data_IF_102243190032
#
_entry.id   IF_102243190032
#
_cell.length_a   1.000
_cell.length_b   1.000
_cell.length_c   1.000
_cell.angle_alpha   90.00
_cell.angle_beta   90.00
_cell.angle_gamma   90.00
#
_symmetry.space_group_name_H-M   'P 1'
#
loop_
_entity.id
_entity.type
_entity.pdbx_description
1 polymer ?
#
# COMPACT_ATOMS: atom_id res chain seq x y z
N UNK A 1 36.37 -37.64 -18.55
CA UNK A 1 35.71 -37.41 -20.10
C UNK A 1 35.04 -35.89 -19.82
N UNK A 2 36.20 -35.01 -19.60
CA UNK A 2 35.34 -33.82 -20.02
C UNK A 2 34.73 -33.22 -21.44
N UNK A 3 33.63 -32.33 -21.32
CA UNK A 3 32.98 -32.15 -22.72
C UNK A 3 33.28 -30.58 -22.41
N UNK A 4 33.92 -30.00 -23.20
CA UNK A 4 34.15 -28.75 -23.58
C UNK A 4 32.99 -28.25 -24.61
N UNK A 5 32.34 -27.22 -24.65
CA UNK A 5 31.60 -26.32 -25.66
C UNK A 5 32.31 -25.41 -26.55
N UNK A 6 32.21 -25.27 -27.93
CA UNK A 6 32.58 -24.11 -28.15
C UNK A 6 31.99 -22.90 -28.44
N UNK A 7 33.01 -21.89 -28.55
CA UNK A 7 31.96 -20.45 -28.75
C UNK A 7 31.90 -20.07 -30.18
N UNK A 8 31.36 -19.23 -30.68
CA UNK A 8 31.34 -18.14 -31.76
C UNK A 8 30.67 -17.15 -31.50
N UNK A 9 31.63 -15.99 -31.05
CA UNK A 9 31.27 -15.03 -32.33
C UNK A 9 30.32 -14.60 -32.97
N UNK A 10 29.11 -13.37 -31.68
CA UNK A 10 28.47 -12.55 -32.48
C UNK A 10 28.95 -10.90 -32.55
N UNK A 11 29.86 -10.84 -33.42
CA UNK A 11 30.34 -9.21 -33.71
C UNK A 11 28.99 -8.78 -33.93
N UNK A 12 28.33 -7.29 -33.13
CA UNK A 12 27.46 -6.66 -33.72
C UNK A 12 27.65 -5.35 -34.05
N UNK A 13 27.87 -4.86 -35.12
CA UNK A 13 27.94 -3.65 -35.97
C UNK A 13 27.71 -2.54 -35.05
N UNK A 14 28.52 -1.49 -35.12
CA UNK A 14 28.32 -0.14 -34.05
C UNK A 14 27.25 0.39 -34.19
N UNK A 15 26.85 1.11 -32.91
CA UNK A 15 25.99 2.22 -32.51
C UNK A 15 26.75 3.41 -32.45
N UNK A 16 25.86 4.62 -33.67
CA UNK A 16 26.81 5.90 -33.53
C UNK A 16 26.48 6.42 -31.74
N UNK A 17 27.85 6.98 -31.40
CA UNK A 17 27.66 7.40 -30.19
C UNK A 17 26.77 8.97 -29.97
N UNK A 18 25.59 8.11 -28.72
CA UNK A 18 24.59 9.39 -28.37
C UNK A 18 25.31 9.90 -27.68
N UNK A 19 24.40 10.92 -27.70
CA UNK A 19 24.68 12.63 -26.37
C UNK A 19 25.05 11.75 -25.69
N UNK A 20 26.15 11.68 -24.63
CA UNK A 20 26.04 11.63 -23.00
C UNK A 20 25.79 12.78 -22.51
N UNK A 21 24.06 12.21 -22.22
CA UNK A 21 22.90 13.56 -21.17
C UNK A 21 24.11 13.52 -19.49
N UNK A 22 24.60 14.31 -19.29
CA UNK A 22 25.25 14.35 -17.74
C UNK A 22 24.57 14.27 -16.96
N UNK A 23 24.65 12.64 -16.04
CA UNK A 23 23.80 12.01 -15.51
C UNK A 23 23.99 13.08 -13.83
N UNK A 24 24.92 14.16 -14.15
CA UNK A 24 24.59 15.18 -12.55
C UNK A 24 23.44 15.83 -12.29
N UNK A 25 22.57 15.88 -13.24
CA UNK A 25 21.65 16.70 -13.41
C UNK A 25 20.13 15.69 -12.83
N UNK A 26 20.20 14.62 -13.05
CA UNK A 26 19.21 13.85 -12.54
C UNK A 26 19.05 13.00 -10.78
N UNK A 27 19.77 12.85 -10.75
CA UNK A 27 20.51 12.85 -8.73
C UNK A 27 20.65 14.32 -8.31
N UNK A 28 20.29 15.26 -8.55
CA UNK A 28 20.09 16.47 -7.75
C UNK A 28 18.63 16.54 -7.38
N UNK A 29 18.12 16.49 -9.20
CA UNK A 29 16.27 16.42 -9.11
C UNK A 29 15.77 16.02 -7.94
N UNK A 30 16.06 14.38 -8.09
CA UNK A 30 15.90 13.11 -7.15
C UNK A 30 15.86 13.80 -5.75
N UNK A 31 17.46 14.11 -5.32
CA UNK A 31 17.65 14.51 -4.22
C UNK A 31 16.84 15.60 -3.69
N UNK A 32 16.90 16.65 -4.49
CA UNK A 32 15.78 17.85 -4.26
C UNK A 32 14.43 17.76 -3.57
N UNK A 33 13.68 17.09 -4.66
CA UNK A 33 12.11 16.27 -4.65
C UNK A 33 12.00 15.56 -3.11
N UNK A 34 12.82 14.55 -2.80
CA UNK A 34 12.78 13.42 -1.77
C UNK A 34 13.41 14.79 -0.29
N UNK A 35 14.42 15.46 -0.49
CA UNK A 35 14.96 16.18 0.65
C UNK A 35 13.55 17.70 0.86
N UNK A 36 13.07 18.36 0.07
CA UNK A 36 11.91 18.78 0.12
C UNK A 36 10.68 18.56 1.00
N UNK A 37 10.22 16.92 0.67
CA UNK A 37 9.11 16.34 1.19
C UNK A 37 9.72 15.82 2.64
N UNK A 38 10.80 15.44 2.89
CA UNK A 38 11.23 15.19 3.98
C UNK A 38 11.16 16.32 5.11
N UNK A 39 12.23 17.15 4.73
CA UNK A 39 12.03 18.25 5.57
C UNK A 39 10.66 18.91 5.74
N UNK A 40 9.69 19.13 4.77
CA UNK A 40 7.97 19.58 5.20
C UNK A 40 7.76 18.51 6.50
N UNK A 41 8.33 17.46 6.62
CA UNK A 41 7.16 16.67 7.20
C UNK A 41 8.06 16.37 8.63
N UNK A 42 9.39 16.64 8.21
CA UNK A 42 10.01 17.08 9.90
C UNK A 42 9.42 18.26 10.65
N UNK A 43 9.40 19.68 9.62
CA UNK A 43 8.74 20.61 10.39
C UNK A 43 7.42 20.99 10.19
N UNK A 44 6.41 19.75 10.18
CA UNK A 44 5.36 19.62 10.17
C UNK A 44 5.14 18.92 11.85
N UNK A 45 6.02 18.16 11.94
CA UNK A 45 5.90 17.22 13.46
C UNK A 45 6.70 18.33 14.66
N UNK A 46 7.56 18.97 13.77
CA UNK A 46 8.15 20.16 15.15
C UNK A 46 7.14 21.08 15.06
N UNK A 47 6.37 21.49 14.81
CA UNK A 47 5.31 22.65 14.60
C UNK A 47 4.29 21.66 15.89
N UNK A 48 3.28 21.06 15.18
CA UNK A 48 2.41 19.80 16.20
C UNK A 48 3.19 19.80 17.19
N UNK A 49 4.87 19.00 17.58
CA UNK A 49 5.24 18.89 18.72
C UNK A 49 5.16 20.25 20.09
N UNK A 50 5.73 21.50 18.71
CA UNK A 50 5.74 22.76 19.73
C UNK A 50 4.31 22.82 20.33
N UNK A 51 3.01 23.06 19.65
CA UNK A 51 1.91 23.63 19.78
C UNK A 51 1.59 22.34 21.13
N UNK A 52 1.73 21.26 21.02
CA UNK A 52 1.21 20.37 21.85
C UNK A 52 2.15 20.62 23.69
N UNK A 53 3.61 20.67 23.59
CA UNK A 53 4.04 21.36 24.86
C UNK A 53 3.74 22.33 25.80
N UNK A 54 3.68 23.56 24.63
CA UNK A 54 3.04 24.72 25.53
C UNK A 54 1.87 24.61 25.73
N UNK A 55 0.58 23.50 25.76
CA UNK A 55 -0.49 23.51 26.27
C UNK A 55 -0.71 22.65 27.49
N UNK A 56 0.30 22.35 28.18
CA UNK A 56 0.50 21.45 29.09
C UNK A 56 2.02 22.43 30.13
N UNK A 57 1.52 23.47 30.08
CA UNK A 57 2.34 24.04 31.38
C UNK A 57 1.39 23.66 33.03
N UNK A 58 1.66 22.82 33.64
CA UNK A 58 0.67 22.40 34.83
C UNK A 58 0.90 23.51 35.91
N UNK A 59 0.12 25.16 36.06
CA UNK A 59 -0.19 25.26 37.15
C UNK A 59 -1.29 24.28 37.76
N UNK A 60 -1.19 24.22 39.10
CA UNK A 60 -2.46 23.41 39.73
C UNK A 60 -2.42 22.05 39.86
N UNK A 61 -1.53 21.84 41.32
CA UNK A 61 -1.77 20.38 42.09
C UNK A 61 -2.02 21.04 43.33
N UNK A 62 -3.19 20.89 42.92
CA UNK A 62 -4.61 20.41 44.12
C UNK A 62 -4.45 19.30 44.59
N UNK A 63 -4.34 18.63 46.16
CA UNK A 63 -3.76 17.43 46.57
C UNK A 63 -5.30 16.91 46.77
N UNK A 64 -5.48 15.94 46.54
CA UNK A 64 -6.75 14.77 47.11
C UNK A 64 -6.41 13.20 47.31
N UNK A 65 -5.77 13.43 49.03
CA UNK A 65 -5.45 12.26 49.40
C UNK A 65 -6.52 11.07 49.67
N UNK A 66 -6.76 9.89 49.35
CA UNK A 66 -8.01 8.93 49.44
C UNK A 66 -7.17 7.65 50.03
N UNK A 67 -7.84 6.99 51.15
CA UNK A 67 -7.07 5.69 51.59
C UNK A 67 -7.29 4.52 51.60
N UNK A 68 -6.69 3.66 51.72
CA UNK A 68 -6.80 2.29 51.38
C UNK A 68 -8.00 1.61 51.72
N UNK A 69 -9.06 0.98 51.53
CA UNK A 69 -9.75 -0.24 52.42
C UNK A 69 -9.40 -1.31 52.18
N UNK A 70 -9.17 -2.52 52.81
CA UNK A 70 -8.76 -3.69 52.30
C UNK A 70 -9.92 -4.41 52.61
N UNK A 71 -10.35 -5.24 51.52
CA UNK A 71 -11.94 -5.93 52.29
C UNK A 71 -11.67 -7.52 51.31
N UNK A 72 -11.34 -8.51 52.08
CA UNK A 72 -11.11 -10.04 51.76
C UNK A 72 -12.47 -10.75 51.61
N UNK A 73 -12.17 -12.20 51.06
CA UNK A 73 -12.68 -13.16 50.97
C UNK A 73 -13.82 -13.17 49.71
N UNK A 74 -14.03 -14.36 48.54
CA UNK A 74 -14.51 -15.60 48.97
C UNK A 74 -14.58 -15.95 47.69
N UNK A 75 -13.85 -17.44 47.28
CA UNK A 75 -14.21 -18.65 46.49
C UNK A 75 -15.57 -18.57 45.40
N UNK A 76 -14.60 -19.03 44.44
CA UNK A 76 -15.79 -19.53 43.45
C UNK A 76 -14.76 -20.67 42.71
N UNK A 77 -15.06 -21.82 42.43
CA UNK A 77 -14.04 -22.95 41.95
C UNK A 77 -15.32 -23.10 40.87
N UNK A 78 -13.72 -22.75 39.22
CA UNK A 78 -13.76 -23.10 38.19
C UNK A 78 -13.94 -24.75 38.08
N UNK A 79 -14.67 -25.60 37.72
CA UNK A 79 -14.62 -26.86 36.76
C UNK A 79 -14.15 -26.67 35.49
N UNK A 80 -12.91 -27.96 35.24
CA UNK A 80 -12.35 -27.47 33.86
C UNK A 80 -13.14 -28.14 32.92
N UNK A 81 -13.45 -27.85 31.56
CA UNK A 81 -14.19 -28.87 30.73
C UNK A 81 -13.04 -28.21 29.66
N UNK A 82 -12.78 -29.55 28.72
CA UNK A 82 -12.02 -29.59 27.52
C UNK A 82 -12.74 -28.88 26.34
N UNK A 83 -11.21 -28.68 25.49
CA UNK A 83 -11.12 -28.03 24.51
C UNK A 83 -11.53 -28.25 23.17
N UNK A 84 -12.82 -28.50 23.02
CA UNK A 84 -13.53 -28.97 21.55
C UNK A 84 -13.46 -27.97 20.72
N UNK A 85 -12.66 -28.22 19.81
CA UNK A 85 -12.83 -27.63 18.32
C UNK A 85 -13.79 -26.86 17.56
N UNK A 86 -13.13 -25.58 18.08
CA UNK A 86 -14.09 -23.99 17.94
C UNK A 86 -13.50 -23.28 16.50
N UNK A 87 -11.85 -23.60 15.84
CA UNK A 87 -11.39 -22.72 15.77
C UNK A 87 -11.32 -22.25 14.09
N UNK A 88 -11.98 -23.32 13.04
CA UNK A 88 -12.29 -23.09 11.48
C UNK A 88 -13.93 -22.26 11.41
N UNK A 89 -14.60 -23.16 11.98
CA UNK A 89 -16.20 -22.53 11.77
C UNK A 89 -16.21 -21.37 11.97
N UNK A 90 -15.31 -20.42 12.83
CA UNK A 90 -15.38 -19.09 13.50
C UNK A 90 -15.16 -18.19 12.84
N UNK A 91 -13.96 -18.77 11.73
CA UNK A 91 -13.39 -17.84 10.87
C UNK A 91 -13.72 -17.45 9.69
N UNK A 92 -14.16 -18.56 9.29
CA UNK A 92 -15.29 -18.81 8.23
C UNK A 92 -16.84 -17.98 7.93
N UNK A 93 -17.01 -18.29 8.90
CA UNK A 93 -18.34 -17.49 9.45
C UNK A 93 -18.15 -15.80 9.78
N UNK A 94 -17.35 -15.47 10.42
CA UNK A 94 -16.71 -14.20 10.65
C UNK A 94 -16.24 -13.52 9.47
N UNK A 95 -15.46 -14.20 8.73
CA UNK A 95 -15.94 -14.01 6.88
C UNK A 95 -16.74 -13.71 6.38
N UNK A 96 -17.41 -14.51 6.56
CA UNK A 96 -19.27 -14.61 5.70
C UNK A 96 -20.20 -13.02 6.17
N UNK A 97 -19.83 -13.33 7.89
CA UNK A 97 -20.48 -12.73 8.48
C UNK A 97 -20.56 -10.88 8.08
N UNK A 98 -18.78 -10.69 7.52
CA UNK A 98 -18.29 -9.27 7.08
C UNK A 98 -18.74 -8.96 5.79
N UNK A 99 -19.71 -9.47 5.06
CA UNK A 99 -20.18 -9.20 3.37
C UNK A 99 -21.57 -9.46 3.95
N UNK A 100 -22.16 -10.19 5.06
CA UNK A 100 -23.25 -9.59 5.37
C UNK A 100 -24.29 -8.29 5.15
N UNK A 101 -25.17 -8.02 4.40
CA UNK A 101 -25.54 -6.82 4.27
C UNK A 101 -26.67 -6.94 5.76
N UNK A 102 -26.45 -5.68 6.49
CA UNK A 102 -26.70 -5.02 7.63
C UNK A 102 -28.62 -5.05 6.89
N UNK A 103 -29.58 -5.22 7.79
CA UNK A 103 -30.83 -5.68 7.46
C UNK A 103 -31.55 -5.10 7.41
N UNK A 104 -30.88 -3.35 8.01
CA UNK A 104 -31.67 -2.41 7.58
C UNK A 104 -30.81 -1.77 6.27
N UNK A 105 -32.27 -2.22 5.23
CA UNK A 105 -32.45 -1.96 3.64
C UNK A 105 -32.03 -0.74 3.17
N UNK A 106 -30.65 0.00 3.50
CA UNK A 106 -30.15 0.89 2.60
C UNK A 106 -28.53 0.12 1.38
N UNK A 107 -29.17 0.13 0.48
CA UNK A 107 -28.08 -0.84 -0.21
C UNK A 107 -26.92 0.89 -0.41
N UNK A 108 -25.62 -0.22 -0.87
CA UNK A 108 -24.43 0.78 -0.72
C UNK A 108 -24.70 2.21 -1.51
N UNK A 109 -23.72 2.84 -0.39
CA UNK A 109 -23.47 4.32 -0.34
C UNK A 109 -22.79 5.00 -1.92
N UNK A 110 -23.31 5.83 -2.33
CA UNK A 110 -22.53 6.28 -3.76
C UNK A 110 -21.18 6.31 -3.64
N UNK A 111 -20.07 6.47 -2.51
CA UNK A 111 -18.99 6.31 -2.67
C UNK A 111 -18.24 4.67 -2.48
N UNK A 112 -19.14 4.13 -2.32
CA UNK A 112 -19.18 2.18 -2.21
C UNK A 112 -19.13 2.35 -3.31
N UNK A 113 -20.02 2.46 -4.06
CA UNK A 113 -20.55 2.49 -5.62
C UNK A 113 -19.58 2.48 -6.83
N UNK A 114 -19.09 4.13 -6.35
CA UNK A 114 -17.54 4.71 -7.05
C UNK A 114 -16.42 3.42 -6.74
N UNK A 115 -16.16 3.19 -5.96
CA UNK A 115 -14.93 2.46 -5.39
C UNK A 115 -15.40 1.15 -6.19
N UNK A 116 -16.34 0.71 -6.09
CA UNK A 116 -16.85 -0.80 -6.89
C UNK A 116 -16.42 -0.60 -8.55
N UNK A 117 -16.97 0.91 -8.71
CA UNK A 117 -16.98 0.78 -10.46
C UNK A 117 -15.06 1.06 -10.60
N UNK A 118 -13.73 1.73 -9.72
CA UNK A 118 -12.98 2.21 -9.80
C UNK A 118 -12.09 0.70 -9.82
N UNK A 119 -12.75 -0.40 -8.91
CA UNK A 119 -12.16 -1.39 -8.66
C UNK A 119 -12.63 -2.60 -10.19
N UNK A 120 -13.60 -2.33 -10.19
CA UNK A 120 -14.39 -3.42 -11.60
C UNK A 120 -13.17 -2.68 -12.92
N UNK A 121 -13.05 -1.23 -13.10
CA UNK A 121 -12.54 -0.86 -14.32
C UNK A 121 -10.41 -1.44 -14.04
N UNK A 122 -10.45 -1.18 -12.79
CA UNK A 122 -8.74 -1.63 -12.75
C UNK A 122 -9.03 -3.61 -12.78
N UNK A 123 -9.87 -4.37 -12.76
CA UNK A 123 -9.88 -5.75 -13.70
C UNK A 123 -9.99 -5.65 -14.47
N UNK A 124 -11.08 -4.73 -15.35
CA UNK A 124 -11.20 -4.80 -16.98
C UNK A 124 -10.52 -4.14 -18.07
N UNK A 125 -9.12 -3.37 -17.24
CA UNK A 125 -7.85 -2.83 -18.68
C UNK A 125 -6.95 -4.37 -18.35
N UNK A 126 -6.52 -4.91 -17.58
CA UNK A 126 -5.68 -6.47 -17.91
C UNK A 126 -6.08 -7.14 -19.09
N UNK A 127 -6.66 -7.25 -19.21
CA UNK A 127 -7.65 -8.34 -20.54
C UNK A 127 -7.46 -7.58 -21.95
N UNK A 128 -8.15 -6.05 -21.31
CA UNK A 128 -8.02 -5.27 -22.71
C UNK A 128 -6.50 -4.50 -23.33
N UNK A 129 -5.34 -4.56 -22.20
CA UNK A 129 -4.43 -4.56 -22.52
C UNK A 129 -3.09 -5.44 -23.37
N UNK A 130 -3.65 -6.54 -22.71
CA UNK A 130 -3.25 -8.19 -23.23
C UNK A 130 -3.75 -8.41 -24.20
N UNK A 131 -4.53 -8.00 -24.99
CA UNK A 131 -5.67 -7.95 -26.14
C UNK A 131 -4.59 -6.96 -26.94
N UNK A 132 -4.81 -5.85 -26.65
CA UNK A 132 -3.51 -5.13 -27.59
C UNK A 132 -2.46 -5.75 -28.13
N UNK A 133 -1.56 -6.09 -26.93
CA UNK A 133 -0.36 -6.60 -27.23
C UNK A 133 0.14 -7.83 -27.70
N UNK A 134 -1.02 -8.92 -27.58
CA UNK A 134 -0.72 -10.08 -27.94
C UNK A 134 -1.89 -10.08 -29.38
N UNK A 135 -3.20 -9.20 -29.51
CA UNK A 135 -4.06 -9.79 -31.22
C UNK A 135 -4.06 -8.65 -32.03
N UNK A 136 -3.52 -7.30 -31.51
CA UNK A 136 -3.34 -6.31 -32.16
C UNK A 136 -2.10 -5.80 -32.56
N UNK A 137 -0.75 -6.43 -31.69
CA UNK A 137 0.60 -6.38 -31.95
C UNK A 137 1.06 -5.24 -30.99
N UNK A 138 0.49 -3.94 -30.27
CA UNK A 138 0.71 -3.29 -30.31
C UNK A 138 2.35 -3.00 -29.10
N UNK A 139 3.41 -2.61 -29.46
CA UNK A 139 4.38 -2.95 -28.47
C UNK A 139 3.97 -2.92 -26.96
N UNK A 140 5.01 -4.00 -26.20
CA UNK A 140 4.69 -4.39 -24.90
C UNK A 140 5.13 -2.66 -24.13
N UNK A 141 6.23 -2.38 -24.08
CA UNK A 141 6.58 -0.80 -24.04
C UNK A 141 5.65 0.32 -23.56
N UNK A 142 4.77 0.01 -24.79
CA UNK A 142 3.63 1.13 -25.33
C UNK A 142 2.21 0.82 -24.65
N UNK A 143 2.11 -0.36 -24.42
CA UNK A 143 0.87 -1.33 -23.99
C UNK A 143 1.13 -1.04 -22.15
N UNK A 144 2.37 -1.39 -21.54
CA UNK A 144 2.39 -1.57 -20.83
C UNK A 144 2.54 -0.36 -19.30
N UNK A 145 3.35 0.83 -20.34
CA UNK A 145 3.55 2.37 -19.75
C UNK A 145 1.96 2.92 -19.57
N UNK A 146 1.13 2.83 -20.57
CA UNK A 146 -0.39 3.20 -20.62
C UNK A 146 -1.44 2.58 -19.93
N UNK A 147 -1.08 1.12 -19.62
CA UNK A 147 -1.34 0.40 -18.66
C UNK A 147 -1.02 0.87 -16.99
N UNK A 148 0.06 1.15 -17.00
CA UNK A 148 0.20 1.79 -15.60
C UNK A 148 -0.28 3.44 -15.63
N UNK A 149 -0.24 3.94 -16.46
CA UNK A 149 -1.05 5.46 -16.23
C UNK A 149 -2.27 5.00 -15.94
N UNK A 150 -3.21 4.33 -16.82
CA UNK A 150 -4.60 3.95 -16.02
C UNK A 150 -4.31 3.29 -14.61
N UNK A 151 -3.55 2.18 -14.47
CA UNK A 151 -3.76 2.08 -13.22
C UNK A 151 -3.23 3.08 -12.00
N UNK A 152 -2.21 4.00 -12.59
CA UNK A 152 -2.25 5.54 -11.60
C UNK A 152 -3.74 6.25 -11.50
N UNK A 153 -4.27 6.32 -12.51
CA UNK A 153 -5.37 7.48 -12.51
C UNK A 153 -6.49 6.66 -12.10
N UNK A 154 -6.63 5.73 -12.20
CA UNK A 154 -7.30 4.62 -10.83
C UNK A 154 -7.69 5.03 -9.35
N UNK A 155 -6.04 4.83 -9.09
CA UNK A 155 -5.96 5.21 -8.01
C UNK A 155 -6.08 6.57 -7.49
N UNK A 156 -5.88 7.34 -8.35
CA UNK A 156 -5.79 9.14 -7.82
C UNK A 156 -7.42 9.16 -7.99
N UNK A 157 -8.10 8.11 -8.60
CA UNK A 157 -9.42 8.98 -8.87
C UNK A 157 -10.30 8.28 -7.39
N UNK A 158 -9.93 6.78 -7.00
CA UNK A 158 -10.30 6.37 -6.08
C UNK A 158 -10.34 7.00 -4.62
N UNK A 159 -8.35 7.73 -4.36
CA UNK A 159 -8.35 8.76 -3.49
C UNK A 159 -9.46 10.24 -3.49
N UNK A 160 -9.42 10.44 -4.76
CA UNK A 160 -10.64 11.84 -5.51
C UNK A 160 -11.90 11.85 -4.70
N UNK A 161 -12.92 10.13 -4.76
CA UNK A 161 -14.33 9.71 -4.67
C UNK A 161 -14.48 10.50 -2.99
N UNK A 162 -13.61 9.89 -2.43
CA UNK A 162 -14.00 10.89 -0.90
C UNK A 162 -14.66 12.96 -0.99
N UNK A 163 -13.79 12.98 -2.11
CA UNK A 163 -13.73 14.81 -1.87
C UNK A 163 -14.78 15.30 -3.04
N UNK A 164 -15.29 14.13 -3.80
CA UNK A 164 -16.37 14.57 -4.90
C UNK A 164 -17.93 14.78 -4.49
N UNK A 165 -18.64 15.35 -4.93
CA UNK A 165 -19.96 16.03 -4.52
C UNK A 165 -21.24 14.58 -4.92
N UNK A 166 -20.82 13.35 -4.33
CA UNK A 166 -21.40 12.14 -4.69
C UNK A 166 -22.86 12.52 -3.87
N UNK A 167 -23.73 12.02 -4.02
CA UNK A 167 -25.42 11.81 -3.57
C UNK A 167 -24.35 11.39 -1.69
N UNK A 168 -24.88 12.06 -1.23
CA UNK A 168 -25.10 11.63 0.17
C UNK A 168 -23.44 11.97 1.07
N UNK A 169 -23.03 12.61 0.21
CA UNK A 169 -21.53 13.15 1.02
C UNK A 169 -21.66 14.81 0.62
N UNK A 170 -22.39 15.48 0.51
CA UNK A 170 -22.60 16.85 0.12
C UNK A 170 -22.20 17.52 1.52
N UNK A 171 -22.60 17.10 2.92
CA UNK A 171 -22.58 17.94 3.91
C UNK A 171 -21.30 17.12 4.82
N UNK A 172 -20.41 16.21 4.09
CA UNK A 172 -19.36 15.82 4.90
C UNK A 172 -18.18 16.57 4.93
N UNK A 173 -17.55 17.17 6.49
CA UNK A 173 -16.60 18.03 6.42
C UNK A 173 -15.13 17.65 5.99
N UNK A 174 -14.24 18.38 6.16
CA UNK A 174 -12.99 18.19 5.57
C UNK A 174 -11.77 16.93 5.92
N UNK A 175 -12.55 17.01 7.60
CA UNK A 175 -11.66 15.90 8.51
C UNK A 175 -12.32 14.67 8.06
N UNK A 176 -13.73 14.71 7.80
CA UNK A 176 -14.43 12.96 7.15
C UNK A 176 -14.06 13.05 5.93
N UNK A 177 -14.08 13.94 5.27
CA UNK A 177 -13.12 13.15 3.78
C UNK A 177 -11.85 12.95 3.73
N UNK A 178 -11.39 13.86 4.53
CA UNK A 178 -9.81 12.89 4.99
C UNK A 178 -10.02 11.82 5.52
N UNK A 179 -10.86 11.46 6.31
CA UNK A 179 -10.81 10.29 6.96
C UNK A 179 -11.08 8.79 6.00
N UNK A 180 -12.31 9.10 5.17
CA UNK A 180 -12.47 8.48 3.79
C UNK A 180 -11.38 8.66 3.41
N UNK A 181 -10.84 8.91 2.54
CA UNK A 181 -10.01 9.11 1.67
C UNK A 181 -8.45 7.84 2.49
N UNK A 182 -8.06 8.08 3.57
CA UNK A 182 -7.38 7.38 4.53
C UNK A 182 -7.51 6.02 4.39
N UNK A 183 -8.96 5.71 4.56
CA UNK A 183 -10.05 4.22 4.73
C UNK A 183 -9.65 3.98 3.12
N UNK A 184 -10.35 4.28 1.90
CA UNK A 184 -9.66 4.30 0.79
C UNK A 184 -7.95 3.85 0.52
N UNK A 185 -7.15 4.40 0.99
CA UNK A 185 -5.76 4.25 0.84
C UNK A 185 -5.46 2.99 1.36
N UNK A 186 -5.62 2.77 2.97
CA UNK A 186 -5.81 1.48 3.33
C UNK A 186 -6.26 0.12 2.62
N UNK A 187 -7.12 0.65 2.08
CA UNK A 187 -7.62 -0.68 0.76
C UNK A 187 -6.48 -0.75 -0.17
N UNK A 188 -6.29 0.54 -1.03
CA UNK A 188 -5.84 0.61 -2.13
C UNK A 188 -4.07 0.14 -1.63
N UNK A 189 -3.64 0.53 -0.34
CA UNK A 189 -2.25 -0.47 0.06
C UNK A 189 -2.54 -1.72 0.17
N UNK A 190 -3.38 -2.21 0.86
CA UNK A 190 -3.40 -4.14 0.90
C UNK A 190 -3.95 -4.48 -0.37
N UNK A 191 -4.33 -4.30 -1.09
CA UNK A 191 -4.92 -5.09 -2.71
C UNK A 191 -3.62 -5.72 -3.54
N UNK A 192 -2.19 -4.82 -3.64
CA UNK A 192 -1.37 -5.69 -4.26
C UNK A 192 -0.63 -6.38 -2.98
N UNK A 193 -0.33 -6.45 -2.07
CA UNK A 193 -0.06 -7.06 -1.07
C UNK A 193 -0.63 -8.51 -1.39
N UNK A 194 -2.19 -8.60 -1.49
CA UNK A 194 -2.61 -10.03 -1.61
C UNK A 194 -3.08 -10.34 -3.10
N UNK A 195 -3.52 -9.26 -4.08
CA UNK A 195 -3.62 -10.02 -5.16
C UNK A 195 -2.57 -9.78 -6.17
N UNK A 196 -1.46 -8.96 -5.44
CA UNK A 196 -0.22 -9.22 -6.68
C UNK A 196 1.25 -10.10 -6.16
N UNK A 197 1.12 -9.32 -4.73
CA UNK A 197 2.78 -9.65 -4.58
C UNK A 197 2.71 -10.49 -3.86
N UNK A 198 1.74 -11.31 -3.01
CA UNK A 198 1.35 -12.91 -2.13
C UNK A 198 1.74 -13.69 -3.16
N UNK A 199 0.86 -13.68 -4.34
CA UNK A 199 0.47 -14.80 -5.24
C UNK A 199 2.51 -14.88 -5.86
N UNK A 200 2.88 -13.57 -6.05
CA UNK A 200 4.44 -13.63 -6.58
C UNK A 200 5.04 -14.46 -6.28
N UNK A 201 5.02 -14.01 -4.61
CA UNK A 201 5.93 -14.71 -3.52
C UNK A 201 5.93 -16.51 -3.92
N UNK A 202 4.48 -16.67 -3.84
CA UNK A 202 4.39 -18.17 -3.74
C UNK A 202 4.57 -19.08 -4.86
N UNK A 203 4.05 -18.12 -6.32
CA UNK A 203 4.10 -19.01 -7.79
C UNK A 203 4.77 -17.98 -8.48
N UNK A 204 6.28 -17.58 -7.98
CA UNK A 204 7.40 -16.99 -8.85
C UNK A 204 7.51 -17.59 -10.27
N UNK A 205 7.78 -18.84 -10.14
CA UNK A 205 8.11 -19.82 -11.59
C UNK A 205 7.11 -19.52 -12.15
N UNK A 206 5.88 -20.03 -12.25
CA UNK A 206 4.46 -20.15 -12.60
C UNK A 206 4.15 -18.67 -13.30
N UNK A 207 4.43 -17.76 -12.88
CA UNK A 207 4.00 -16.59 -12.79
C UNK A 207 4.81 -16.12 -14.18
N UNK A 208 6.26 -16.35 -13.76
CA UNK A 208 7.26 -15.68 -14.55
C UNK A 208 7.40 -16.53 -16.20
N UNK A 209 7.34 -17.62 -16.42
CA UNK A 209 7.11 -18.10 -17.48
C UNK A 209 5.31 -17.99 -18.06
N UNK A 210 4.50 -17.60 -17.59
CA UNK A 210 3.09 -17.39 -17.88
C UNK A 210 3.35 -15.47 -18.42
N UNK A 211 4.13 -14.56 -17.89
CA UNK A 211 4.55 -13.64 -18.17
C UNK A 211 5.55 -13.65 -19.25
N UNK A 212 6.57 -14.37 -19.51
CA UNK A 212 7.54 -15.22 -20.66
C UNK A 212 6.63 -15.04 -21.97
N UNK A 213 5.76 -15.89 -22.07
CA UNK A 213 4.48 -16.64 -22.21
C UNK A 213 3.31 -15.99 -23.09
N UNK A 214 3.51 -14.77 -22.13
CA UNK A 214 1.92 -13.67 -23.20
C UNK A 214 0.69 -14.32 -22.63
N UNK A 215 0.78 -15.19 -21.32
CA UNK A 215 -0.63 -15.65 -21.09
C UNK A 215 -1.41 -14.52 -19.97
N UNK A 216 -3.02 -14.52 -20.36
CA UNK A 216 -3.83 -13.38 -19.84
C UNK A 216 -3.96 -13.51 -18.15
N UNK A 217 -3.74 -14.72 -17.60
CA UNK A 217 -3.78 -14.57 -16.37
C UNK A 217 -2.44 -13.91 -15.36
N UNK A 218 -1.21 -13.99 -16.00
CA UNK A 218 -0.45 -13.89 -15.51
C UNK A 218 0.08 -11.93 -15.57
N UNK A 219 -0.90 -11.60 -16.95
CA UNK A 219 -0.90 -10.19 -17.48
C UNK A 219 -0.24 -8.83 -16.27
N UNK A 220 -1.09 -8.97 -15.48
CA UNK A 220 -1.08 -7.96 -14.26
C UNK A 220 0.55 -7.71 -13.94
N UNK A 221 1.45 -8.76 -13.85
CA UNK A 221 2.74 -8.63 -13.71
C UNK A 221 3.92 -8.19 -14.37
N UNK A 222 3.23 -7.82 -16.06
CA UNK A 222 3.76 -7.95 -17.19
C UNK A 222 4.49 -6.61 -16.95
N UNK A 223 3.94 -5.47 -16.44
CA UNK A 223 4.25 -4.44 -16.50
C UNK A 223 6.10 -4.15 -15.70
N UNK A 224 5.84 -4.73 -14.12
CA UNK A 224 7.01 -4.74 -14.07
C UNK A 224 8.25 -6.23 -14.08
N UNK A 225 7.86 -7.06 -14.37
CA UNK A 225 8.57 -8.11 -14.89
C UNK A 225 9.71 -7.75 -16.00
N UNK A 226 8.54 -6.98 -17.13
CA UNK A 226 9.01 -6.95 -18.58
C UNK A 226 10.02 -5.68 -18.97
N UNK A 227 10.51 -4.92 -17.91
CA UNK A 227 10.66 -3.21 -18.09
C UNK A 227 10.20 -2.10 -17.15
N UNK A 228 9.95 -2.76 -15.91
CA UNK A 228 9.66 -1.82 -14.81
C UNK A 228 10.75 -2.24 -13.88
N UNK A 229 10.98 -3.62 -13.34
CA UNK A 229 12.44 -3.91 -12.74
C UNK A 229 12.37 -5.12 -12.72
N UNK A 230 14.06 -5.56 -13.25
CA UNK A 230 14.73 -7.10 -13.67
C UNK A 230 14.55 -7.36 -12.31
N UNK A 231 14.64 -7.17 -11.27
CA UNK A 231 14.64 -7.40 -9.96
C UNK A 231 13.90 -8.47 -9.44
N UNK A 232 12.53 -7.85 -10.45
CA UNK A 232 11.08 -9.11 -9.85
C UNK A 232 10.99 -10.35 -11.00
N UNK A 233 11.85 -10.25 -12.08
CA UNK A 233 11.87 -11.07 -13.23
C UNK A 233 13.30 -12.38 -12.26
N UNK A 234 13.75 -11.64 -11.95
CA UNK A 234 15.21 -12.58 -11.09
C UNK A 234 14.96 -13.22 -9.88
N UNK A 235 13.85 -12.33 -8.89
CA UNK A 235 13.32 -12.78 -7.69
C UNK A 235 14.80 -12.56 -7.11
N UNK A 236 15.18 -11.26 -6.95
CA UNK A 236 16.41 -10.69 -6.33
C UNK A 236 15.61 -10.93 -4.74
N UNK A 237 16.29 -11.16 -3.76
CA UNK A 237 16.66 -11.68 -2.26
C UNK A 237 16.29 -10.69 -1.63
N UNK A 238 16.94 -8.98 -2.28
CA UNK A 238 16.29 -8.10 -1.35
C UNK A 238 14.92 -8.06 -1.55
N UNK A 239 14.63 -7.77 -2.89
CA UNK A 239 12.78 -7.64 -3.17
C UNK A 239 12.15 -8.39 -2.86
N UNK A 240 12.68 -9.53 -2.85
CA UNK A 240 11.89 -11.01 -1.95
C UNK A 240 11.13 -11.11 -0.36
N UNK A 241 12.52 -10.74 -0.24
CA UNK A 241 12.77 -9.85 1.61
C UNK A 241 11.70 -8.75 1.88
N UNK A 242 11.70 -7.66 1.19
CA UNK A 242 10.76 -6.57 1.32
C UNK A 242 9.76 -7.35 0.67
N UNK A 243 9.06 -7.74 0.16
CA UNK A 243 7.93 -7.93 -0.66
C UNK A 243 7.31 -9.22 1.09
N UNK A 244 8.02 -9.84 1.34
CA UNK A 244 7.31 -10.89 2.68
C UNK A 244 7.19 -9.91 3.95
N UNK A 245 7.78 -8.66 3.67
CA UNK A 245 7.66 -7.98 5.12
C UNK A 245 6.43 -6.37 4.68
N UNK A 246 6.60 -6.66 3.34
CA UNK A 246 4.94 -5.85 2.98
C UNK A 246 4.10 -6.50 3.57
N UNK A 247 3.64 -8.04 2.93
CA UNK A 247 2.82 -8.94 2.91
C UNK A 247 2.04 -9.10 4.31
N UNK A 248 3.36 -9.43 5.45
CA UNK A 248 3.52 -9.60 6.60
C UNK A 248 2.31 -8.10 7.25
N UNK A 249 3.24 -7.19 7.32
CA UNK A 249 2.73 -5.93 7.65
C UNK A 249 1.02 -6.30 7.25
N UNK A 250 0.67 -6.09 6.05
CA UNK A 250 -0.75 -5.84 5.47
C UNK A 250 -1.40 -6.81 5.89
N UNK A 251 -0.90 -8.34 6.59
CA UNK A 251 -1.94 -8.89 7.43
C UNK A 251 -2.28 -8.23 8.65
N UNK A 252 -1.61 -7.27 9.08
CA UNK A 252 -1.75 -6.67 10.76
C UNK A 252 -2.60 -5.66 10.48
N UNK A 253 -2.44 -4.97 9.06
CA UNK A 253 -3.70 -4.03 8.40
C UNK A 253 -4.91 -4.57 8.45
N UNK A 254 -5.07 -5.70 7.45
CA UNK A 254 -5.75 -6.28 7.31
C UNK A 254 -6.82 -6.72 8.56
N UNK A 255 -6.27 -7.45 9.63
CA UNK A 255 -7.11 -7.37 10.53
C UNK A 255 -7.59 -6.11 11.43
N UNK A 256 -6.69 -5.30 11.20
CA UNK A 256 -7.11 -3.62 12.08
C UNK A 256 -7.99 -2.88 10.83
N UNK A 257 -8.60 -3.43 9.75
CA UNK A 257 -8.74 -3.19 8.90
C UNK A 257 -10.72 -3.61 9.09
N UNK A 258 -10.78 -5.34 9.44
CA UNK A 258 -11.25 -6.67 9.56
C UNK A 258 -12.51 -5.78 10.57
N UNK A 259 -11.94 -5.63 11.90
CA UNK A 259 -12.21 -5.22 13.25
C UNK A 259 -12.54 -3.25 13.37
N UNK A 260 -12.38 -2.84 11.98
CA UNK A 260 -12.68 -1.40 12.38
C UNK A 260 -13.98 -1.62 12.32
N UNK A 261 -14.68 -2.42 10.82
CA UNK A 261 -15.74 -2.51 10.38
C UNK A 261 -16.65 -3.33 11.41
N UNK A 262 -16.32 -4.25 11.62
CA UNK A 262 -17.01 -5.21 12.62
C UNK A 262 -17.43 -4.58 14.14
N UNK A 263 -16.38 -3.20 14.78
CA UNK A 263 -16.68 -1.87 15.56
C UNK A 263 -17.33 -1.00 15.46
N UNK A 264 -18.25 -1.07 14.16
CA UNK A 264 -19.05 -0.30 13.87
C UNK A 264 -18.83 1.32 12.51
N UNK A 265 -17.43 1.17 12.07
CA UNK A 265 -16.23 1.96 11.98
C UNK A 265 -15.93 2.77 12.65
N UNK A 266 -14.93 2.28 13.79
CA UNK A 266 -14.54 2.49 14.97
C UNK A 266 -13.18 1.74 15.42
N UNK A 267 -12.20 2.45 15.40
CA UNK A 267 -10.68 1.85 15.75
C UNK A 267 -10.67 2.12 17.28
N UNK A 268 -10.02 0.77 17.86
CA UNK A 268 -9.32 0.80 19.16
C UNK A 268 -7.86 1.70 18.43
N UNK A 269 -7.17 2.36 19.52
CA UNK A 269 -5.59 2.92 19.79
C UNK A 269 -4.87 1.51 19.11
N UNK A 270 -5.19 0.18 19.86
CA UNK A 270 -4.01 -0.53 19.11
C UNK A 270 -4.57 -0.68 17.79
N UNK A 271 -5.25 -0.89 17.11
CA UNK A 271 -6.05 -1.25 15.48
C UNK A 271 -4.96 0.22 15.04
N UNK A 272 -5.45 1.20 15.43
CA UNK A 272 -4.71 2.65 14.25
C UNK A 272 -3.30 2.36 14.90
N UNK A 273 -2.62 2.02 15.94
CA UNK A 273 -1.32 1.66 16.03
C UNK A 273 -0.60 0.63 15.15
N UNK A 274 -1.57 -0.25 14.75
CA UNK A 274 -1.25 -1.15 13.69
C UNK A 274 -1.25 -0.46 12.26
N UNK A 275 -2.16 -0.01 12.01
CA UNK A 275 -1.96 0.69 10.61
C UNK A 275 -0.70 1.74 10.35
N UNK A 276 -0.74 2.11 11.89
CA UNK A 276 -0.10 4.04 11.81
C UNK A 276 1.91 2.86 11.77
N UNK A 277 1.96 1.50 12.61
CA UNK A 277 3.00 1.15 12.18
C UNK A 277 3.03 0.57 10.71
N UNK A 278 2.02 0.03 10.22
CA UNK A 278 2.39 -0.25 8.71
C UNK A 278 2.77 0.90 7.73
N UNK A 279 2.18 2.21 7.97
CA UNK A 279 2.88 2.80 7.32
C UNK A 279 3.93 3.55 7.05
N UNK A 280 5.14 3.06 8.42
CA UNK A 280 6.26 3.81 8.86
C UNK A 280 6.60 2.59 7.63
N UNK A 281 6.83 1.50 7.49
CA UNK A 281 6.98 0.28 6.79
C UNK A 281 6.48 0.85 5.50
N UNK A 282 6.04 1.26 5.05
CA UNK A 282 5.36 1.68 3.65
C UNK A 282 6.08 2.69 2.76
N UNK A 283 6.71 3.59 3.71
CA UNK A 283 7.33 4.53 3.58
C UNK A 283 8.79 3.95 3.49
N UNK A 284 9.27 2.83 4.47
CA UNK A 284 10.96 2.85 4.50
C UNK A 284 11.45 1.62 2.99
N UNK A 285 10.13 0.80 3.07
CA UNK A 285 10.32 -0.19 1.73
C UNK A 285 10.46 0.48 0.02
N UNK A 286 9.31 1.82 -0.01
CA UNK A 286 9.93 2.35 -0.96
C UNK A 286 11.63 3.32 -1.55
N UNK A 287 11.84 3.65 0.38
CA UNK A 287 13.02 4.34 0.35
C UNK A 287 14.39 3.24 0.05
N UNK A 288 14.01 1.82 0.62
CA UNK A 288 15.07 1.40 0.70
C UNK A 288 15.04 0.95 -1.07
N UNK A 289 14.05 0.63 -1.50
CA UNK A 289 13.86 0.05 -2.68
C UNK A 289 14.77 1.16 -3.99
N UNK A 290 14.66 2.64 -3.54
CA UNK A 290 14.94 3.67 -4.56
C UNK A 290 16.16 4.26 -4.08
N UNK A 291 16.74 3.93 -2.85
CA UNK A 291 18.49 4.03 -2.35
C UNK A 291 19.27 3.05 -2.77
N UNK A 292 18.90 2.22 -3.04
CA UNK A 292 19.96 0.37 -3.72
C UNK A 292 19.69 0.96 -5.08
N UNK A 293 18.49 1.05 -5.83
CA UNK A 293 18.44 1.58 -7.44
C UNK A 293 19.77 2.49 -7.58
N UNK A 294 19.76 3.80 -6.97
CA UNK A 294 20.44 5.30 -6.98
C UNK A 294 22.15 4.44 -6.89
N UNK A 295 22.10 3.81 -5.68
CA UNK A 295 23.10 3.51 -5.33
C UNK A 295 23.72 1.97 -6.59
N UNK A 296 23.26 1.75 -7.06
CA UNK A 296 23.31 0.68 -8.19
C UNK A 296 23.20 1.37 -9.49
N UNK A 297 23.34 2.41 -10.03
CA UNK A 297 23.40 3.90 -11.15
C UNK A 297 22.52 3.71 -11.74
N UNK A 298 20.87 3.43 -11.42
CA UNK A 298 19.83 2.75 -12.11
C UNK A 298 19.76 1.64 -13.52
N UNK A 299 20.90 1.05 -13.18
CA UNK A 299 21.27 -0.24 -13.75
C UNK A 299 19.81 -1.02 -14.06
N UNK A 300 18.54 -1.31 -13.24
CA UNK A 300 17.58 -2.38 -13.41
C UNK A 300 16.70 -1.45 -14.14
N UNK A 301 17.20 -0.13 -14.91
CA UNK A 301 15.82 0.62 -15.43
C UNK A 301 15.89 0.88 -16.77
N UNK A 302 15.31 -0.20 -17.83
CA UNK A 302 14.95 -0.03 -19.00
C UNK A 302 15.45 0.73 -19.87
N UNK A 303 14.51 2.42 -19.23
CA UNK A 303 14.58 3.43 -20.27
C UNK A 303 14.06 4.20 -18.87
N UNK A 304 14.30 5.71 -19.17
CA UNK A 304 14.06 6.80 -18.86
C UNK A 304 12.70 7.20 -18.36
N UNK A 305 11.67 6.53 -19.32
CA UNK A 305 10.21 6.76 -19.42
C UNK A 305 9.60 5.77 -18.11
N UNK A 306 10.04 4.53 -18.13
CA UNK A 306 9.68 3.50 -17.47
C UNK A 306 10.34 3.88 -16.08
N UNK A 307 11.65 4.62 -15.71
CA UNK A 307 12.30 5.01 -14.98
C UNK A 307 10.81 6.02 -13.94
N UNK A 308 10.04 7.35 -15.01
CA UNK A 308 9.85 8.53 -14.31
C UNK A 308 7.92 7.60 -14.01
N UNK A 309 7.81 6.75 -15.09
CA UNK A 309 6.22 6.12 -14.96
C UNK A 309 6.03 5.15 -13.79
N UNK A 310 6.92 3.85 -14.11
CA UNK A 310 6.90 2.54 -13.65
C UNK A 310 6.92 2.81 -11.91
N UNK A 311 8.48 3.67 -12.19
CA UNK A 311 9.43 3.61 -11.01
C UNK A 311 9.24 4.63 -9.96
N UNK A 312 9.64 5.79 -10.58
CA UNK A 312 9.03 7.10 -9.67
C UNK A 312 7.24 7.36 -9.36
N UNK A 313 6.38 7.62 -10.25
CA UNK A 313 5.14 7.90 -10.58
C UNK A 313 4.11 6.85 -9.51
N UNK A 314 4.71 5.72 -9.88
CA UNK A 314 3.61 4.77 -8.73
C UNK A 314 4.39 4.54 -7.28
N UNK A 315 5.41 4.55 -7.30
CA UNK A 315 5.54 5.03 -5.80
C UNK A 315 5.61 6.12 -5.26
N UNK A 316 5.42 7.12 -5.87
CA UNK A 316 5.00 8.76 -5.22
C UNK A 316 3.96 8.38 -4.14
N UNK A 317 2.76 7.97 -4.61
CA UNK A 317 1.91 7.58 -3.64
C UNK A 317 2.08 6.56 -2.71
N UNK A 318 2.84 5.49 -2.99
CA UNK A 318 3.57 5.29 -1.22
C UNK A 318 4.17 5.83 -0.48
N UNK A 319 5.14 6.80 -1.47
CA UNK A 319 5.95 7.97 0.05
C UNK A 319 4.89 8.88 0.53
N UNK A 320 3.91 9.13 -0.13
CA UNK A 320 2.93 10.52 0.29
C UNK A 320 1.94 10.05 1.32
N UNK A 321 0.88 9.11 0.85
CA UNK A 321 -0.04 8.56 1.61
C UNK A 321 0.10 8.38 2.53
N UNK A 322 1.13 7.27 3.14
CA UNK A 322 1.54 6.41 4.23
C UNK A 322 2.03 7.89 6.02
N UNK A 323 2.49 9.13 5.19
CA UNK A 323 2.78 10.13 5.54
C UNK A 323 1.53 10.43 6.53
N UNK A 324 0.45 10.68 5.44
CA UNK A 324 -0.61 11.77 5.72
C UNK A 324 -1.46 10.61 6.49
N UNK A 325 -1.85 9.26 6.44
CA UNK A 325 -2.70 8.17 7.43
C UNK A 325 -1.69 8.39 8.90
N UNK A 326 -0.38 8.35 8.86
CA UNK A 326 0.53 8.57 10.05
C UNK A 326 0.05 9.88 11.01
N UNK A 327 -0.17 10.51 10.32
CA UNK A 327 -0.13 12.19 11.12
C UNK A 327 -1.97 12.18 11.38
N UNK A 328 -2.68 11.56 10.56
CA UNK A 328 -3.91 11.62 10.56
C UNK A 328 -4.39 10.72 12.13
N UNK A 329 -3.49 9.15 12.31
CA UNK A 329 -3.46 8.80 13.07
C UNK A 329 -3.32 9.13 14.61
N UNK A 330 -1.93 10.03 14.51
CA UNK A 330 -1.29 10.67 15.34
C UNK A 330 -2.58 11.54 16.02
N UNK A 331 -3.17 12.80 15.04
CA UNK A 331 -4.15 13.09 15.87
C UNK A 331 -5.35 12.55 16.35
N UNK A 332 -6.24 11.66 15.71
CA UNK A 332 -7.25 10.93 16.23
C UNK A 332 -6.95 9.93 17.68
N UNK A 333 -5.66 9.25 17.44
CA UNK A 333 -5.06 9.02 19.01
C UNK A 333 -5.01 10.20 20.07
N UNK A 334 -4.81 11.49 19.69
CA UNK A 334 -4.36 12.21 20.54
C UNK A 334 -6.06 13.31 20.96
N UNK A 335 -7.11 12.89 19.85
CA UNK A 335 -8.03 13.70 20.44
C UNK A 335 -9.45 12.70 20.71
N UNK A 336 -9.37 11.33 21.08
CA UNK A 336 -9.10 10.38 21.23
C UNK A 336 -10.87 10.08 20.37
N UNK A 337 -11.09 10.68 19.05
CA UNK A 337 -12.05 10.50 17.95
C UNK A 337 -11.15 9.47 17.18
N UNK A 338 -11.61 8.30 17.28
CA UNK A 338 -11.27 6.96 16.52
C UNK A 338 -12.37 6.48 15.82
N UNK A 339 -13.40 6.82 15.69
CA UNK A 339 -14.51 7.10 14.89
C UNK A 339 -14.18 7.27 13.14
N UNK A 340 -14.50 6.62 12.42
CA UNK A 340 -14.64 7.14 11.11
C UNK A 340 -15.54 7.10 10.25
N UNK A 341 -16.23 7.94 9.74
CA UNK A 341 -17.52 7.90 8.53
C UNK A 341 -17.01 7.58 7.48
N UNK A 342 -17.13 6.17 6.73
CA UNK A 342 -16.86 5.68 5.93
C UNK A 342 -18.66 5.38 4.88
#
# INVERSE_FOLDING_TARGET
MTAAYPGDEYASPGHPHGATLQPKSLFAQIYEVASTSISTVINAARRFARTRWNSRAPGDSVAATATATVTDTASRSESATAPGDRSSSSLLKALLGVLRPREDGKGLSSLQRGLFGVLAAFFAIHPVFWFLETKVGIPQQITSTSMVLCVVGLFATALALPWMRLPGQEERTRAERLGATIIVWVFIALAPRFIWELPWLFFFDKIKEGVLNQSLWTYMWAPVLMGGDARYLNGDPLVVTMEWIAVVVGAFELYAIIQFFRNGKRFTVNQLGLIMSGMVVEVTLPAVYFGVEIANKLENMSSPVEMWVKFVLLNLLWCTMPILTFVWGLRRIGSQDLAVKF
#
